data_IF_628343230592
#
_entry.id   IF_628343230592
#
_cell.length_a   1.000
_cell.length_b   1.000
_cell.length_c   1.000
_cell.angle_alpha   90.00
_cell.angle_beta   90.00
_cell.angle_gamma   90.00
#
_symmetry.space_group_name_H-M   'P 1'
#
loop_
_entity.id
_entity.type
_entity.pdbx_description
1 polymer ?
#
# COMPACT_ATOMS: atom_id res chain seq x y z
N UNK A 1 15.96 32.85 -11.12
CA UNK A 1 15.58 32.49 -12.41
C UNK A 1 15.96 31.98 -13.71
N UNK A 2 16.60 32.69 -14.37
CA UNK A 2 17.70 32.50 -15.65
C UNK A 2 18.85 30.79 -15.05
N UNK A 3 18.96 30.52 -13.99
CA UNK A 3 20.32 29.01 -13.43
C UNK A 3 18.72 27.91 -13.43
N UNK A 4 17.69 28.30 -12.59
CA UNK A 4 17.05 27.32 -12.74
C UNK A 4 16.38 27.09 -14.12
N UNK A 5 16.33 28.07 -15.42
CA UNK A 5 15.58 27.63 -16.44
C UNK A 5 16.91 26.81 -17.07
N UNK A 6 18.01 27.25 -16.97
CA UNK A 6 18.97 26.65 -17.58
C UNK A 6 19.16 24.99 -17.52
N UNK A 7 19.34 25.34 -15.98
CA UNK A 7 19.11 23.51 -15.29
C UNK A 7 17.75 22.76 -16.04
N UNK A 8 16.86 23.25 -16.16
CA UNK A 8 15.87 22.40 -16.36
C UNK A 8 15.56 22.15 -18.15
N UNK A 9 16.48 23.25 -18.77
CA UNK A 9 16.68 23.11 -20.61
C UNK A 9 17.76 21.82 -20.40
N UNK A 10 18.79 21.49 -19.30
CA UNK A 10 19.59 20.75 -19.75
C UNK A 10 19.54 19.54 -19.05
N UNK A 11 18.05 19.27 -18.78
CA UNK A 11 17.65 17.75 -18.22
C UNK A 11 18.31 17.64 -17.32
N UNK A 12 19.21 17.73 -16.50
CA UNK A 12 19.87 17.98 -15.36
C UNK A 12 19.01 17.46 -13.84
N UNK A 13 19.40 16.51 -12.95
CA UNK A 13 18.46 16.62 -11.59
C UNK A 13 18.94 17.92 -10.70
N UNK A 14 17.90 18.56 -10.25
CA UNK A 14 17.65 19.78 -9.45
C UNK A 14 18.23 19.57 -8.56
N UNK A 15 19.17 20.49 -8.32
CA UNK A 15 19.92 20.40 -7.03
C UNK A 15 19.86 21.91 -6.36
N UNK A 16 19.46 22.72 -5.31
CA UNK A 16 19.39 23.61 -4.50
C UNK A 16 20.41 24.36 -4.57
N UNK A 17 20.93 24.37 -6.31
CA UNK A 17 21.99 25.61 -6.16
C UNK A 17 23.14 26.00 -5.47
N UNK A 18 23.50 24.88 -4.80
CA UNK A 18 24.77 25.23 -3.98
C UNK A 18 24.78 26.22 -3.09
N UNK A 19 23.45 26.13 -2.42
CA UNK A 19 23.32 26.88 -1.26
C UNK A 19 23.32 25.64 -0.09
N UNK A 20 24.41 25.59 0.31
CA UNK A 20 25.31 24.70 1.68
C UNK A 20 25.14 25.85 2.97
N UNK A 21 23.89 25.50 2.94
CA UNK A 21 23.24 25.94 4.07
C UNK A 21 22.55 24.78 5.37
N UNK A 22 23.01 24.91 6.80
CA UNK A 22 22.85 23.92 7.61
C UNK A 22 21.13 23.84 7.59
N UNK A 23 20.58 24.73 7.16
CA UNK A 23 18.89 25.01 7.26
C UNK A 23 18.64 24.62 5.74
N UNK A 24 19.17 24.12 4.83
CA UNK A 24 18.50 23.66 3.70
C UNK A 24 18.18 22.54 3.48
N UNK A 25 16.60 22.19 3.58
CA UNK A 25 15.95 20.72 3.16
C UNK A 25 16.82 20.45 1.90
N UNK A 26 17.13 18.97 1.94
CA UNK A 26 17.75 18.29 1.34
C UNK A 26 16.49 17.78 0.93
N UNK A 27 16.49 17.93 -1.03
CA UNK A 27 15.79 16.84 -1.70
C UNK A 27 15.65 15.18 -1.51
N UNK A 28 16.66 15.00 -1.01
CA UNK A 28 17.35 13.53 -1.31
C UNK A 28 16.60 12.44 -0.69
N UNK A 29 16.33 12.31 0.02
CA UNK A 29 15.70 11.12 1.22
C UNK A 29 14.47 11.65 1.92
N UNK A 30 13.55 11.06 1.94
CA UNK A 30 12.54 11.17 3.35
C UNK A 30 13.01 10.59 4.20
N UNK A 31 13.26 10.86 5.44
CA UNK A 31 13.45 10.07 6.85
C UNK A 31 12.41 9.29 6.94
N UNK A 32 12.50 8.30 7.70
CA UNK A 32 11.52 7.14 8.29
C UNK A 32 11.47 8.20 9.52
N UNK A 33 10.22 8.53 10.03
CA UNK A 33 9.81 9.79 11.40
C UNK A 33 9.04 8.63 11.94
N UNK A 34 8.74 7.45 11.52
CA UNK A 34 7.78 6.84 12.61
C UNK A 34 8.65 6.52 13.72
N UNK A 35 7.64 6.07 14.56
CA UNK A 35 8.14 5.47 15.74
C UNK A 35 8.40 4.35 15.95
N UNK A 36 9.99 3.48 15.94
CA UNK A 36 10.11 2.22 16.22
C UNK A 36 8.76 1.32 16.63
N UNK A 37 9.00 0.11 16.35
CA UNK A 37 8.09 -0.78 15.95
C UNK A 37 6.49 -0.56 15.16
N UNK A 38 6.71 0.46 14.74
CA UNK A 38 5.60 1.15 13.63
C UNK A 38 5.58 -0.13 12.46
N UNK A 39 4.11 -0.35 12.18
CA UNK A 39 3.75 -1.20 10.86
C UNK A 39 3.24 -0.37 10.39
N UNK A 40 3.15 -0.48 8.99
CA UNK A 40 2.28 0.04 7.92
C UNK A 40 2.07 -0.45 7.09
N UNK A 41 0.32 -0.29 6.24
CA UNK A 41 -0.17 -0.71 5.65
C UNK A 41 -0.72 -0.18 4.43
N UNK A 42 -0.89 -0.16 2.66
CA UNK A 42 -1.10 0.58 1.82
C UNK A 42 -1.74 -0.26 1.30
N UNK A 43 -3.04 -0.31 1.08
CA UNK A 43 -3.64 -1.06 0.22
C UNK A 43 -4.64 -0.42 -0.77
N UNK A 44 -4.13 -0.99 -2.31
CA UNK A 44 -5.12 -0.66 -3.71
C UNK A 44 -6.22 -1.70 -4.04
N UNK A 45 -7.61 -1.02 -4.29
CA UNK A 45 -8.99 -1.23 -4.60
C UNK A 45 -9.88 -0.79 -5.14
N UNK A 46 -10.50 -1.23 -5.88
CA UNK A 46 -12.06 0.02 -6.48
C UNK A 46 -12.74 -0.11 -5.06
N UNK A 47 -13.66 0.88 -5.45
CA UNK A 47 -14.82 1.66 -4.62
C UNK A 47 -15.65 0.79 -5.00
N UNK A 48 -16.45 0.20 -3.68
CA UNK A 48 -17.16 -0.58 -3.38
C UNK A 48 -16.91 -2.46 -3.65
N UNK A 49 -16.16 -2.38 -3.17
CA UNK A 49 -15.33 -3.68 -3.03
C UNK A 49 -15.22 -4.10 -1.63
N UNK A 50 -15.27 -3.45 -0.34
CA UNK A 50 -15.63 -3.60 1.29
C UNK A 50 -14.20 -3.22 1.75
N UNK A 51 -13.16 -3.26 0.92
CA UNK A 51 -12.08 -2.90 1.71
C UNK A 51 -11.42 -1.62 2.37
N UNK A 52 -11.98 -0.55 2.41
CA UNK A 52 -12.42 0.34 3.38
C UNK A 52 -12.66 0.03 4.78
N UNK A 53 -14.00 -0.82 5.15
CA UNK A 53 -14.25 -1.28 5.76
C UNK A 53 -13.77 -2.24 6.83
N UNK A 54 -13.00 -3.21 5.97
CA UNK A 54 -12.18 -4.29 6.09
C UNK A 54 -10.85 -3.66 6.78
N UNK A 55 -10.71 -2.45 6.22
CA UNK A 55 -9.16 -1.71 7.33
C UNK A 55 -9.35 -1.44 8.49
N UNK A 56 -10.79 -0.80 8.86
CA UNK A 56 -11.20 -0.10 9.71
C UNK A 56 -11.71 -1.61 10.69
N UNK A 57 -11.86 -2.41 10.27
CA UNK A 57 -12.25 -3.88 11.17
C UNK A 57 -10.51 -4.72 11.89
N UNK A 58 -9.72 -4.62 10.60
CA UNK A 58 -8.01 -4.80 10.91
C UNK A 58 -7.67 -3.63 11.88
N UNK A 59 -8.01 -2.37 11.85
CA UNK A 59 -8.07 -1.61 12.96
C UNK A 59 -8.24 -1.42 14.07
N UNK A 60 -9.84 -1.89 14.15
CA UNK A 60 -10.57 -2.57 15.56
C UNK A 60 -9.72 -3.39 16.03
N UNK A 61 -9.51 -4.54 15.75
CA UNK A 61 -8.88 -5.28 16.56
C UNK A 61 -7.79 -5.23 16.72
N UNK A 62 -6.77 -4.63 15.82
CA UNK A 62 -5.41 -4.69 16.27
C UNK A 62 -5.45 -3.78 17.54
N UNK A 63 -6.05 -2.96 17.96
CA UNK A 63 -6.33 -1.63 18.91
C UNK A 63 -6.63 -2.30 20.07
N UNK A 64 -8.04 -2.95 19.85
CA UNK A 64 -9.06 -3.92 21.23
C UNK A 64 -7.74 -5.06 21.52
N UNK A 65 -7.39 -5.82 20.79
CA UNK A 65 -6.87 -7.54 20.84
C UNK A 65 -5.60 -6.95 21.76
N UNK A 66 -4.64 -6.14 20.89
CA UNK A 66 -3.29 -5.98 21.25
C UNK A 66 -3.00 -4.88 21.64
N UNK A 67 -3.68 -4.07 22.03
CA UNK A 67 -3.67 -2.70 23.29
C UNK A 67 -2.69 -1.79 22.28
N UNK A 68 -2.69 -1.49 21.01
CA UNK A 68 -1.80 -0.76 20.40
C UNK A 68 -2.69 0.91 19.64
N UNK A 69 -1.45 1.42 19.03
CA UNK A 69 -2.16 2.30 18.91
C UNK A 69 -2.30 2.26 17.25
N UNK A 70 -3.53 2.92 16.62
CA UNK A 70 -4.03 2.63 15.24
C UNK A 70 -4.61 3.51 14.49
N UNK A 71 -4.07 3.93 12.87
CA UNK A 71 -4.65 5.05 12.55
C UNK A 71 -5.15 4.47 11.21
N UNK A 72 -6.38 4.43 10.73
CA UNK A 72 -6.59 3.92 9.64
C UNK A 72 -7.90 4.84 8.48
N UNK A 73 -7.12 5.21 7.46
CA UNK A 73 -8.20 6.06 6.87
C UNK A 73 -8.26 5.74 4.92
N UNK A 74 -9.31 6.16 4.59
CA UNK A 74 -9.57 5.87 2.66
C UNK A 74 -8.81 7.31 2.84
N UNK A 75 -7.85 6.95 0.81
CA UNK A 75 -7.69 8.35 -0.04
C UNK A 75 -8.96 7.97 -1.02
N UNK A 76 -10.14 8.62 -1.29
CA UNK A 76 -10.87 8.38 -2.61
C UNK A 76 -10.13 9.33 -3.53
N UNK A 77 -10.66 8.75 -5.15
CA UNK A 77 -10.71 9.32 -6.35
C UNK A 77 -11.81 10.67 -5.68
N UNK A 78 -11.97 11.79 -6.77
CA UNK A 78 -13.54 12.52 -6.78
C UNK A 78 -14.46 12.04 -6.95
N UNK A 79 -14.60 10.36 -7.22
CA UNK A 79 -15.76 9.50 -7.36
C UNK A 79 -15.53 8.30 -6.47
N UNK A 80 -16.71 7.80 -5.45
CA UNK A 80 -16.37 6.65 -4.63
C UNK A 80 -16.51 5.31 -4.86
N UNK A 81 -17.20 5.55 -6.33
CA UNK A 81 -17.63 4.02 -6.62
C UNK A 81 -17.25 4.02 -7.86
N UNK A 82 -16.28 2.59 -7.79
CA UNK A 82 -15.83 2.27 -9.51
C UNK A 82 -14.78 2.76 -9.91
N UNK A 83 -13.99 3.51 -8.82
CA UNK A 83 -12.70 4.14 -8.99
C UNK A 83 -12.20 3.88 -8.17
N UNK A 84 -10.57 3.89 -8.42
CA UNK A 84 -9.46 3.61 -7.37
C UNK A 84 -9.50 3.79 -6.17
N UNK A 85 -9.37 3.04 -5.22
CA UNK A 85 -9.57 3.57 -3.61
C UNK A 85 -8.27 3.58 -2.83
N UNK A 86 -7.40 3.64 -2.73
CA UNK A 86 -6.25 3.84 -1.69
C UNK A 86 -7.10 3.71 -0.30
N UNK A 87 -6.11 2.98 0.50
CA UNK A 87 -6.22 2.58 2.17
C UNK A 87 -5.40 2.20 2.89
N UNK A 88 -5.25 3.26 3.99
CA UNK A 88 -3.61 3.01 5.07
C UNK A 88 -3.92 2.36 5.82
N UNK A 89 -3.17 1.87 6.63
CA UNK A 89 -3.07 1.48 8.04
C UNK A 89 -1.96 1.51 8.97
N UNK A 90 -1.64 2.44 9.89
CA UNK A 90 -0.64 2.09 10.96
C UNK A 90 -0.88 1.62 12.07
N UNK A 91 -0.12 0.61 12.54
CA UNK A 91 -0.48 0.17 13.78
C UNK A 91 1.07 0.17 14.48
N UNK A 92 1.55 0.69 15.43
CA UNK A 92 2.20 1.17 16.62
C UNK A 92 2.29 0.64 17.90
N UNK A 93 3.18 0.56 18.89
CA UNK A 93 3.10 0.15 19.34
C UNK A 93 3.15 1.90 20.76
N UNK A 94 3.28 2.90 20.21
CA UNK A 94 3.66 4.13 20.68
C UNK A 94 2.74 4.81 20.44
N UNK A 95 2.20 6.01 20.68
CA UNK A 95 1.33 6.86 20.05
C UNK A 95 1.88 7.58 18.69
N UNK A 96 1.01 7.37 17.72
CA UNK A 96 1.47 7.96 16.29
C UNK A 96 1.01 9.82 16.46
N UNK A 97 2.04 10.03 15.56
CA UNK A 97 2.18 11.36 15.40
C UNK A 97 2.02 12.11 14.16
N UNK A 98 2.05 11.23 12.93
CA UNK A 98 2.40 11.35 11.90
C UNK A 98 0.95 11.26 11.37
N UNK A 99 0.41 12.21 10.63
CA UNK A 99 -1.11 12.24 9.84
C UNK A 99 -0.55 12.27 8.56
N UNK A 100 0.38 12.18 7.77
CA UNK A 100 0.41 12.30 6.29
C UNK A 100 -0.18 10.73 5.64
N UNK A 101 0.07 11.12 4.21
CA UNK A 101 0.14 9.85 3.83
C UNK A 101 1.21 8.92 4.00
N UNK A 102 1.36 7.46 3.85
CA UNK A 102 2.25 6.99 4.36
C UNK A 102 3.70 6.96 3.29
N UNK A 103 4.61 6.94 3.42
CA UNK A 103 6.08 7.15 2.11
C UNK A 103 6.26 5.91 2.64
N UNK A 104 6.72 5.01 3.64
CA UNK A 104 6.92 3.88 4.23
C UNK A 104 5.83 2.69 4.32
N UNK A 105 5.65 1.17 3.81
CA UNK A 105 5.03 0.81 4.18
C UNK A 105 5.53 -0.50 4.34
N UNK A 106 5.48 -1.40 4.84
CA UNK A 106 5.35 -2.63 4.92
C UNK A 106 5.08 -4.01 4.45
N UNK A 107 3.34 -3.85 4.23
CA UNK A 107 2.29 -4.25 3.79
C UNK A 107 1.90 -3.49 2.38
N UNK A 108 1.42 -4.51 1.41
CA UNK A 108 0.63 -3.53 0.14
C UNK A 108 -0.33 -4.67 -0.26
N UNK A 109 -1.47 -4.75 0.01
CA UNK A 109 -2.78 -5.41 -0.81
C UNK A 109 -2.80 -4.65 -2.06
N UNK A 110 -2.88 -5.66 -3.19
CA UNK A 110 -3.65 -4.95 -4.47
C UNK A 110 -5.19 -6.06 -4.40
N UNK A 111 -6.05 -5.44 -4.43
CA UNK A 111 -7.29 -6.23 -4.14
C UNK A 111 -7.79 -6.01 -6.03
N UNK A 112 -6.89 -5.25 -6.36
CA UNK A 112 -6.99 -4.99 -8.23
C UNK A 112 -5.84 -4.80 -8.61
N UNK A 113 -5.41 -6.07 -9.72
CA UNK A 113 -4.07 -5.58 -10.56
C UNK A 113 -3.67 -4.57 -10.97
N UNK A 114 -5.19 -3.92 -11.23
CA UNK A 114 -4.47 -2.87 -12.66
C UNK A 114 -4.44 -1.33 -11.76
N UNK A 115 -4.25 -1.76 -10.38
CA UNK A 115 -3.69 -1.16 -9.88
C UNK A 115 -2.05 -0.51 -10.12
N UNK A 116 -1.57 -1.15 -10.80
CA UNK A 116 -0.02 -1.12 -11.73
C UNK A 116 -0.08 -0.08 -12.71
N UNK A 117 -1.40 -0.18 -13.04
CA UNK A 117 -1.38 0.34 -14.19
C UNK A 117 -2.24 2.53 -13.91
N UNK A 118 -2.32 2.45 -12.89
CA UNK A 118 -2.70 3.39 -12.41
C UNK A 118 -1.92 4.55 -11.24
N UNK A 119 -1.01 3.62 -10.63
CA UNK A 119 0.15 3.91 -9.81
C UNK A 119 1.39 3.24 -9.75
N UNK A 120 2.02 3.81 -9.16
CA UNK A 120 3.20 2.84 -8.55
C UNK A 120 2.99 2.12 -6.72
N UNK A 121 2.49 1.11 -7.05
CA UNK A 121 1.73 0.54 -5.40
C UNK A 121 2.65 0.05 -4.77
N UNK A 122 4.32 -0.14 -5.53
CA UNK A 122 5.45 -0.60 -4.49
C UNK A 122 6.47 0.64 -4.42
N UNK A 123 5.90 1.75 -4.37
CA UNK A 123 6.47 3.12 -3.82
C UNK A 123 6.68 3.03 -2.31
N UNK A 124 7.64 3.26 -1.83
CA UNK A 124 7.43 2.96 -0.29
C UNK A 124 7.55 1.69 0.49
N UNK A 125 7.11 0.44 -0.38
CA UNK A 125 7.51 -0.97 0.40
C UNK A 125 8.41 -1.38 0.57
N UNK A 126 8.87 -1.04 1.81
CA UNK A 126 10.35 -1.52 2.30
C UNK A 126 10.74 -2.78 2.13
N UNK A 127 12.18 -2.68 1.85
CA UNK A 127 12.51 -4.29 1.78
C UNK A 127 12.14 -5.43 3.10
N UNK A 128 11.83 -6.56 2.15
CA UNK A 128 11.75 -7.77 3.05
C UNK A 128 10.08 -7.23 3.50
N UNK A 129 9.47 -6.68 2.26
CA UNK A 129 8.04 -6.27 2.39
C UNK A 129 7.25 -7.29 2.18
N UNK A 130 6.02 -6.92 1.94
CA UNK A 130 5.11 -7.94 1.74
C UNK A 130 4.12 -7.61 0.48
N UNK A 131 3.95 -7.83 -0.66
CA UNK A 131 2.88 -7.62 -1.70
C UNK A 131 1.52 -8.84 -1.76
N UNK A 132 0.77 -8.74 -1.44
CA UNK A 132 0.00 -9.35 -1.90
C UNK A 132 -1.49 -8.58 -3.01
N UNK A 133 -1.54 -9.84 -3.61
CA UNK A 133 -2.50 -9.98 -5.41
C UNK A 133 -3.71 -10.74 -5.12
N UNK A 134 -4.40 -10.10 -5.42
CA UNK A 134 -5.86 -10.73 -5.77
C UNK A 134 -5.44 -11.12 -7.16
N UNK A 135 -5.79 -12.33 -7.28
CA UNK A 135 -6.10 -13.00 -9.00
C UNK A 135 -6.97 -14.47 -8.51
N UNK A 136 -7.67 -14.65 -9.56
CA UNK A 136 -7.84 -16.24 -9.97
C UNK A 136 -6.88 -16.85 -10.61
N UNK A 137 -5.88 -16.44 -11.05
CA UNK A 137 -4.58 -17.70 -11.02
C UNK A 137 -4.11 -18.33 -9.89
N UNK A 138 -4.20 -19.82 -10.91
CA UNK A 138 -3.08 -20.19 -10.00
C UNK A 138 -1.43 -20.76 -9.91
N UNK A 139 -1.40 -20.31 -11.27
CA UNK A 139 0.35 -20.99 -11.72
C UNK A 139 1.04 -19.28 -11.34
N UNK A 140 1.67 -19.72 -10.48
CA UNK A 140 2.78 -18.71 -10.11
C UNK A 140 3.65 -18.20 -11.36
N UNK A 141 3.47 -18.49 -11.86
CA UNK A 141 4.32 -18.16 -13.48
C UNK A 141 3.49 -17.14 -14.42
N UNK A 142 2.03 -17.68 -14.33
CA UNK A 142 0.49 -16.53 -14.68
C UNK A 142 1.14 -15.66 -13.71
N UNK A 143 0.84 -15.49 -12.50
CA UNK A 143 1.02 -14.35 -11.88
C UNK A 143 1.84 -13.44 -11.66
N UNK A 144 2.95 -14.18 -12.11
CA UNK A 144 4.31 -13.23 -12.49
C UNK A 144 4.23 -12.56 -13.50
N UNK A 145 3.90 -12.87 -14.57
CA UNK A 145 3.93 -12.14 -16.01
C UNK A 145 2.36 -11.03 -16.06
N UNK A 146 2.09 -11.33 -14.61
CA UNK A 146 0.66 -9.96 -14.72
C UNK A 146 1.51 -9.24 -14.04
N UNK A 147 2.15 -9.38 -13.62
CA UNK A 147 3.06 -7.90 -12.61
C UNK A 147 3.99 -7.26 -13.66
N UNK A 148 4.18 -6.03 -13.89
CA UNK A 148 4.74 -5.18 -14.81
C UNK A 148 6.03 -5.35 -14.58
N UNK A 149 7.11 -5.30 -15.44
CA UNK A 149 8.46 -5.57 -15.49
C UNK A 149 9.41 -4.82 -14.53
N UNK A 150 8.34 -3.67 -14.34
CA UNK A 150 9.59 -2.61 -13.37
C UNK A 150 9.16 -2.99 -11.94
N UNK A 151 7.58 -3.34 -11.77
CA UNK A 151 7.63 -3.55 -10.60
C UNK A 151 8.09 -5.17 -10.21
N UNK A 152 8.30 -6.11 -10.88
CA UNK A 152 9.08 -7.32 -10.76
C UNK A 152 10.41 -7.22 -10.85
N UNK A 153 10.92 -5.89 -11.36
CA UNK A 153 12.55 -6.18 -10.70
C UNK A 153 12.64 -5.16 -9.21
N UNK A 154 11.59 -3.89 -9.03
CA UNK A 154 11.84 -3.68 -7.67
C UNK A 154 11.79 -4.76 -6.82
N UNK A 155 10.57 -5.67 -6.87
CA UNK A 155 10.16 -6.89 -6.34
C UNK A 155 11.66 -7.52 -5.59
N UNK A 156 12.19 -7.91 -6.74
CA UNK A 156 13.50 -8.91 -6.87
C UNK A 156 14.60 -8.06 -5.85
N UNK A 157 15.23 -6.88 -6.18
CA UNK A 157 15.66 -6.05 -5.81
C UNK A 157 15.95 -5.57 -4.14
N UNK A 158 14.10 -5.59 -3.71
CA UNK A 158 14.20 -5.49 -2.46
C UNK A 158 13.69 -6.46 -1.46
N UNK A 159 14.24 -7.80 -1.83
CA UNK A 159 13.30 -9.30 -1.97
C UNK A 159 12.10 -9.07 -0.78
N UNK A 160 11.03 -8.65 -1.74
CA UNK A 160 9.60 -8.86 -1.13
C UNK A 160 9.61 -9.70 -1.38
N UNK A 161 8.14 -10.64 -0.80
CA UNK A 161 7.93 -11.68 -0.62
C UNK A 161 6.32 -11.76 -1.02
N UNK A 162 6.09 -12.35 -2.26
CA UNK A 162 4.59 -12.38 -3.03
C UNK A 162 3.36 -12.89 -2.62
N UNK A 163 2.44 -12.92 -1.68
CA UNK A 163 1.67 -13.95 -1.82
C UNK A 163 0.41 -13.43 -2.78
N UNK A 164 -0.31 -14.69 -3.61
CA UNK A 164 -1.26 -14.27 -4.47
C UNK A 164 -2.10 -15.42 -3.74
N UNK A 165 -3.91 -14.35 -3.93
CA UNK A 165 -4.73 -15.58 -3.85
C UNK A 165 -5.92 -15.03 -4.33
N UNK A 166 -6.76 -15.75 -4.94
CA UNK A 166 -8.28 -15.60 -5.09
C UNK A 166 -9.08 -15.39 -4.09
N UNK A 167 -9.48 -14.45 -3.51
CA UNK A 167 -10.21 -14.15 -2.25
C UNK A 167 -11.38 -14.05 -2.68
N UNK A 168 -12.03 -13.64 -3.96
CA UNK A 168 -13.14 -14.18 -4.96
C UNK A 168 -13.95 -15.17 -4.78
N UNK A 169 -12.97 -16.21 -5.02
CA UNK A 169 -13.32 -17.72 -4.97
C UNK A 169 -14.05 -18.18 -3.40
N UNK A 170 -13.23 -17.67 -2.73
CA UNK A 170 -13.17 -17.90 -1.27
C UNK A 170 -14.50 -17.02 -0.44
N UNK A 171 -15.05 -16.16 -0.84
CA UNK A 171 -15.45 -15.26 -0.49
C UNK A 171 -17.09 -15.84 -0.93
N UNK A 172 -17.15 -16.43 -2.11
CA UNK A 172 -18.34 -16.81 -2.57
C UNK A 172 -18.30 -18.25 -2.38
N UNK A 173 -17.71 -19.07 -1.74
CA UNK A 173 -17.85 -20.60 -1.35
C UNK A 173 -18.53 -20.36 0.39
N UNK A 174 -17.68 -19.37 0.98
CA UNK A 174 -18.38 -18.86 2.42
C UNK A 174 -19.51 -18.09 2.63
N UNK A 175 -20.11 -17.46 1.03
CA UNK A 175 -21.08 -16.40 1.52
C UNK A 175 -22.35 -17.62 1.12
N UNK A 176 -23.07 -17.14 2.60
CA UNK A 176 -25.11 -17.58 2.47
C UNK A 176 -25.66 -16.34 1.04
N UNK A 177 -25.14 -15.44 1.07
CA UNK A 177 -25.98 -14.65 -0.21
C UNK A 177 -24.96 -13.47 -0.81
N UNK A 178 -25.52 -13.51 -1.98
CA UNK A 178 -24.58 -12.74 -3.57
C UNK A 178 -24.42 -11.60 -2.63
N UNK A 179 -24.67 -10.65 -2.59
CA UNK A 179 -24.56 -9.56 -2.08
C UNK A 179 -24.12 -8.83 -1.00
N UNK A 180 -23.58 -10.26 -0.27
CA UNK A 180 -22.96 -9.90 0.51
C UNK A 180 -21.17 -10.56 0.31
N UNK A 181 -20.95 -11.11 -0.80
CA UNK A 181 -19.93 -11.77 -1.83
C UNK A 181 -18.13 -10.62 -1.26
N UNK A 182 -19.33 -9.12 -1.66
CA UNK A 182 -17.90 -8.84 -1.64
C UNK A 182 -17.35 -7.46 -0.69
N UNK A 183 -18.23 -7.92 0.68
CA UNK A 183 -18.00 -8.01 2.15
C UNK A 183 -16.84 -9.12 2.54
N UNK A 184 -17.63 -9.84 1.97
CA UNK A 184 -16.81 -11.37 2.43
C UNK A 184 -15.21 -11.60 1.73
N UNK A 185 -14.83 -11.19 0.87
CA UNK A 185 -13.73 -10.77 0.13
C UNK A 185 -12.85 -9.81 1.58
N UNK A 186 -13.29 -8.80 1.91
CA UNK A 186 -13.00 -8.40 3.30
C UNK A 186 -11.97 -9.28 4.23
N UNK A 187 -12.98 -9.77 4.64
CA UNK A 187 -12.63 -10.98 5.72
C UNK A 187 -11.79 -12.08 5.19
N UNK A 188 -11.91 -12.63 3.96
CA UNK A 188 -10.52 -13.37 3.64
C UNK A 188 -9.59 -12.26 3.70
N UNK A 189 -9.04 -10.55 2.98
CA UNK A 189 -7.91 -10.31 3.27
C UNK A 189 -7.70 -9.75 4.92
N UNK A 190 -8.33 -9.94 5.87
CA UNK A 190 -8.22 -9.78 7.30
C UNK A 190 -7.44 -11.15 7.56
N UNK A 191 -8.39 -12.69 6.99
CA UNK A 191 -7.35 -13.55 7.50
C UNK A 191 -6.13 -13.32 6.78
N UNK A 192 -5.86 -12.74 5.43
CA UNK A 192 -4.20 -12.93 4.73
C UNK A 192 -3.48 -11.78 5.91
N UNK A 193 -4.08 -10.84 6.39
CA UNK A 193 -3.38 -9.43 7.11
C UNK A 193 -2.88 -10.59 8.37
N UNK A 194 -4.24 -10.96 9.10
CA UNK A 194 -3.33 -11.84 10.20
C UNK A 194 -2.46 -13.06 10.26
N UNK A 195 -2.22 -13.66 9.29
CA UNK A 195 -1.64 -14.80 8.67
C UNK A 195 -0.05 -14.33 7.88
N UNK A 196 -0.31 -13.41 7.70
CA UNK A 196 1.29 -12.44 6.65
C UNK A 196 2.04 -11.18 7.73
N UNK A 197 1.20 -10.94 8.56
CA UNK A 197 1.85 -9.78 10.20
C UNK A 197 1.56 -10.46 10.87
#
# INVERSE_FOLDING_TARGET
MAVVENMIKNDKKYFALGIDHELALSTGESTDVRTEGTFSMRGHSVGGYGSVTTNKVIATIVAELFDMYVQAYPKYGSEKKGLPTTYYLTVSPNRIKTHNELEFVEFVPLNDVNAFNLANPLKGLQPGGILFVQTPKTSPEEIWTDIPQWARKTTRENQITVYALDTVKIAKEVSSRPDLIQRMQGIVLLGIFLKAT
#
